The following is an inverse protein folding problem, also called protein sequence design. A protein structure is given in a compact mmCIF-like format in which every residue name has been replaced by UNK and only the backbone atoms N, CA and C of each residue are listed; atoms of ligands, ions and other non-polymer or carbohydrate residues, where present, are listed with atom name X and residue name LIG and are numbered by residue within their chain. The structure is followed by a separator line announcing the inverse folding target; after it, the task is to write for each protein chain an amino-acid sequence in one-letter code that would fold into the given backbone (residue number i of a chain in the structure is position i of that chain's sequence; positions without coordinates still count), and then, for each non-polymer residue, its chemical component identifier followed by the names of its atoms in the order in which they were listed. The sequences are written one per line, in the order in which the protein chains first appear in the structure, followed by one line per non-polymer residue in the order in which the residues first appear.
data_IF_536073297449
#
_entry.id   IF_536073297449
#
_cell.length_a   1.000
_cell.length_b   1.000
_cell.length_c   1.000
_cell.angle_alpha   90.00
_cell.angle_beta   90.00
_cell.angle_gamma   90.00
#
_symmetry.space_group_name_H-M   'P 1'
#
loop_
_entity.id
_entity.type
_entity.pdbx_description
1 polymer ?
#
# COMPACT_ATOMS: atom_id res chain seq x y z
N UNK A 1 -44.65 37.42 12.57
CA UNK A 1 -43.16 38.33 12.44
C UNK A 1 -42.75 36.46 12.97
N UNK A 2 -42.65 36.24 14.52
CA UNK A 2 -41.72 35.58 15.41
C UNK A 2 -41.89 34.74 14.71
N UNK A 3 -43.06 33.60 14.10
CA UNK A 3 -42.68 32.48 14.08
C UNK A 3 -41.85 31.80 12.65
N UNK A 4 -42.27 32.85 11.38
CA UNK A 4 -41.02 32.82 10.57
C UNK A 4 -39.59 32.82 10.76
N UNK A 5 -39.12 33.91 12.03
CA UNK A 5 -38.23 33.98 11.91
C UNK A 5 -37.45 33.32 13.14
N UNK A 6 -38.04 32.16 13.77
CA UNK A 6 -37.69 30.58 14.23
C UNK A 6 -37.39 29.50 13.68
N UNK A 7 -38.61 29.14 12.14
CA UNK A 7 -38.10 28.61 11.16
C UNK A 7 -36.62 28.92 10.03
N UNK A 8 -36.28 30.27 9.88
CA UNK A 8 -35.57 30.34 9.06
C UNK A 8 -34.03 30.18 10.27
N UNK A 9 -33.98 30.44 11.56
CA UNK A 9 -32.83 30.05 12.07
C UNK A 9 -32.60 28.62 12.33
N UNK A 10 -33.43 28.03 12.33
CA UNK A 10 -33.41 26.15 12.66
C UNK A 10 -33.06 25.74 11.24
N UNK A 11 -33.34 26.61 10.31
CA UNK A 11 -33.06 25.90 8.69
C UNK A 11 -31.66 26.24 8.84
N UNK A 12 -31.15 27.50 9.09
CA UNK A 12 -29.23 28.06 8.99
C UNK A 12 -28.84 26.87 10.15
N UNK A 13 -29.51 26.47 11.25
CA UNK A 13 -28.24 26.04 12.32
C UNK A 13 -28.43 24.37 11.73
N UNK A 14 -29.37 23.80 11.07
CA UNK A 14 -29.21 22.88 10.23
C UNK A 14 -28.35 22.44 8.75
N UNK A 15 -28.19 23.56 8.09
CA UNK A 15 -27.22 23.91 7.36
C UNK A 15 -25.62 23.75 7.70
N UNK A 16 -25.57 24.68 8.36
CA UNK A 16 -24.33 24.95 9.33
C UNK A 16 -23.49 23.58 9.90
N UNK A 17 -24.36 22.60 10.53
CA UNK A 17 -24.34 21.65 11.13
C UNK A 17 -24.06 20.41 9.86
N UNK A 18 -24.74 20.05 9.15
CA UNK A 18 -24.46 19.87 7.85
C UNK A 18 -22.42 19.94 6.98
N UNK A 19 -22.63 21.05 6.83
CA UNK A 19 -21.32 21.77 6.44
C UNK A 19 -20.13 21.08 7.16
N UNK A 20 -20.47 21.19 8.90
CA UNK A 20 -19.48 21.24 9.67
C UNK A 20 -19.15 19.16 9.79
N UNK A 21 -20.07 18.64 9.66
CA UNK A 21 -20.14 17.33 9.31
C UNK A 21 -19.32 16.57 8.16
N UNK A 22 -19.57 17.56 7.07
CA UNK A 22 -19.09 17.08 5.37
C UNK A 22 -17.68 17.50 5.57
N UNK A 23 -17.35 18.64 6.16
CA UNK A 23 -15.49 19.12 6.47
C UNK A 23 -15.12 17.72 7.10
N UNK A 24 -15.51 17.38 8.23
CA UNK A 24 -15.06 16.39 9.45
C UNK A 24 -14.63 14.88 8.33
N UNK A 25 -15.16 14.49 7.60
CA UNK A 25 -15.49 13.29 6.67
C UNK A 25 -14.24 13.40 5.47
N UNK A 26 -14.18 14.77 5.13
CA UNK A 26 -13.19 15.48 3.82
C UNK A 26 -11.42 15.06 4.69
N UNK A 27 -11.42 15.70 6.24
CA UNK A 27 -10.59 15.95 7.01
C UNK A 27 -9.64 14.28 7.24
N UNK A 28 -10.62 13.45 7.98
CA UNK A 28 -10.42 12.25 8.15
C UNK A 28 -9.84 10.91 6.90
N UNK A 29 -10.30 11.28 5.90
CA UNK A 29 -10.23 10.59 4.35
C UNK A 29 -8.62 11.19 3.90
N UNK A 30 -8.42 12.57 3.90
CA UNK A 30 -7.15 12.88 4.11
C UNK A 30 -5.73 12.31 4.69
N UNK A 31 -6.19 12.91 5.81
CA UNK A 31 -4.76 12.30 6.76
C UNK A 31 -4.89 10.80 7.02
N UNK A 32 -6.03 9.64 6.51
CA UNK A 32 -5.88 8.36 6.12
C UNK A 32 -4.88 8.02 5.01
N UNK A 33 -5.23 8.77 3.66
CA UNK A 33 -4.04 8.71 2.82
C UNK A 33 -2.83 9.03 3.01
N UNK A 34 -2.72 10.34 4.14
CA UNK A 34 -0.96 10.54 4.29
C UNK A 34 -0.80 9.65 4.96
N UNK A 35 -1.63 9.01 6.16
CA UNK A 35 -1.06 7.84 6.81
C UNK A 35 -0.44 6.58 6.47
N UNK A 36 -1.28 5.96 5.45
CA UNK A 36 -0.93 5.30 4.23
C UNK A 36 0.12 5.52 3.44
N UNK A 37 0.43 6.66 2.93
CA UNK A 37 1.46 6.49 2.15
C UNK A 37 2.96 6.91 2.69
N UNK A 38 2.97 7.53 3.90
CA UNK A 38 3.66 7.44 5.12
C UNK A 38 4.30 6.26 5.71
N UNK A 39 3.48 5.46 6.08
CA UNK A 39 3.67 3.63 6.08
C UNK A 39 4.69 2.74 5.38
N UNK A 40 3.18 3.01 3.63
CA UNK A 40 4.18 2.82 2.35
C UNK A 40 5.65 3.36 2.32
N UNK A 41 5.69 3.93 2.65
CA UNK A 41 7.50 5.08 2.34
C UNK A 41 8.47 4.19 3.37
N UNK A 42 7.90 4.19 4.57
CA UNK A 42 8.40 3.29 5.74
C UNK A 42 8.94 2.39 5.47
N UNK A 43 8.67 1.22 5.00
CA UNK A 43 8.60 0.18 4.57
C UNK A 43 9.96 0.20 3.71
N UNK A 44 9.56 0.60 2.80
CA UNK A 44 10.56 1.15 1.26
C UNK A 44 11.71 1.33 1.78
N UNK A 45 11.60 2.23 3.24
CA UNK A 45 13.14 2.87 3.87
C UNK A 45 13.64 2.06 4.47
N UNK A 46 13.12 0.97 5.45
CA UNK A 46 13.28 -0.28 6.13
C UNK A 46 14.34 -0.98 5.07
N UNK A 47 13.28 -1.82 3.94
CA UNK A 47 14.07 -2.64 3.38
C UNK A 47 14.86 -2.06 2.36
N UNK A 48 14.93 -0.98 1.61
CA UNK A 48 16.26 -0.15 1.29
C UNK A 48 17.38 -0.02 2.05
N UNK A 49 17.33 0.12 3.38
CA UNK A 49 18.39 0.00 4.42
C UNK A 49 19.07 -1.60 5.03
N UNK A 50 17.66 -2.68 4.81
CA UNK A 50 17.66 -3.84 4.91
C UNK A 50 17.95 -3.75 6.54
N UNK A 51 17.11 -3.48 7.44
CA UNK A 51 16.44 -3.05 8.53
C UNK A 51 15.23 -4.07 8.55
N UNK A 52 15.34 -5.65 7.96
CA UNK A 52 14.41 -6.45 7.91
C UNK A 52 13.85 -6.51 9.70
N UNK A 53 14.06 -6.26 10.46
CA UNK A 53 14.05 -6.69 11.87
C UNK A 53 12.57 -6.09 11.93
N UNK A 54 12.64 -4.48 11.79
CA UNK A 54 11.84 -3.23 11.85
C UNK A 54 10.80 -3.72 10.90
N UNK A 55 10.74 -4.29 9.49
CA UNK A 55 10.03 -4.65 8.79
C UNK A 55 8.82 -5.67 9.49
N UNK A 56 9.40 -6.53 10.04
CA UNK A 56 8.10 -8.00 10.49
C UNK A 56 7.03 -7.08 11.63
N UNK A 57 7.46 -5.95 12.38
CA UNK A 57 6.02 -5.20 12.98
C UNK A 57 5.36 -4.42 11.97
N UNK A 58 5.66 -4.02 10.49
CA UNK A 58 4.32 -3.62 10.03
C UNK A 58 3.56 -4.70 8.95
N UNK A 59 3.94 -6.12 9.33
CA UNK A 59 3.01 -7.28 8.72
C UNK A 59 1.97 -7.24 9.80
N UNK A 60 0.75 -7.42 9.19
CA UNK A 60 -0.49 -8.27 10.07
C UNK A 60 -0.24 -8.88 10.77
N UNK A 61 -0.48 -8.73 11.82
CA UNK A 61 -0.83 -9.53 13.06
C UNK A 61 -1.27 -11.22 12.45
N UNK A 62 -2.58 -11.38 11.65
CA UNK A 62 -2.26 -12.67 10.84
C UNK A 62 -0.85 -13.72 10.14
N UNK A 63 -0.51 -12.60 9.67
CA UNK A 63 1.05 -12.78 8.92
C UNK A 63 1.93 -13.35 9.87
N UNK A 64 2.27 -12.45 11.05
CA UNK A 64 3.08 -12.63 11.94
C UNK A 64 2.48 -14.05 13.05
N UNK A 65 1.40 -14.20 13.19
CA UNK A 65 1.08 -15.52 13.64
C UNK A 65 1.39 -17.01 12.70
N UNK A 66 1.87 -16.65 11.66
CA UNK A 66 2.13 -17.52 10.76
C UNK A 66 3.75 -17.77 10.57
N UNK A 67 4.14 -16.82 10.55
CA UNK A 67 5.98 -16.72 10.14
C UNK A 67 6.40 -15.89 11.63
N UNK A 68 7.31 -16.86 12.36
CA UNK A 68 8.28 -16.20 12.97
C UNK A 68 9.31 -15.11 12.54
N UNK A 69 9.82 -13.96 13.06
CA UNK A 69 10.41 -12.87 12.75
C UNK A 69 12.07 -13.40 12.70
N UNK A 70 12.30 -14.56 13.07
CA UNK A 70 13.77 -14.95 12.46
C UNK A 70 13.53 -15.52 11.15
N UNK A 71 12.33 -16.58 11.16
CA UNK A 71 11.75 -16.84 9.76
C UNK A 71 11.56 -15.68 8.49
N UNK A 72 11.27 -14.63 8.69
CA UNK A 72 11.02 -13.27 7.86
C UNK A 72 12.23 -12.78 7.39
N UNK A 73 13.23 -13.06 8.38
CA UNK A 73 14.22 -12.12 8.77
C UNK A 73 14.88 -12.49 7.38
N UNK A 74 15.26 -14.18 8.01
CA UNK A 74 15.68 -15.03 7.17
C UNK A 74 15.79 -15.07 5.53
N UNK A 75 14.70 -14.99 5.36
CA UNK A 75 14.07 -14.86 4.04
C UNK A 75 14.29 -13.92 3.22
N UNK A 76 14.53 -12.63 3.99
CA UNK A 76 14.57 -11.40 3.45
C UNK A 76 16.34 -11.12 2.79
N UNK A 77 17.20 -11.67 4.11
CA UNK A 77 18.60 -11.71 3.96
C UNK A 77 18.65 -12.79 2.96
N UNK A 78 18.16 -13.67 2.47
CA UNK A 78 18.71 -14.73 1.45
C UNK A 78 18.40 -14.37 -0.02
N UNK A 79 17.46 -12.88 -0.19
CA UNK A 79 17.17 -12.25 -1.11
C UNK A 79 17.61 -10.93 -1.20
N UNK A 80 18.61 -10.77 -0.50
CA UNK A 80 19.33 -9.06 -0.30
C UNK A 80 20.48 -9.44 -1.63
N UNK A 81 20.72 -10.30 -1.88
CA UNK A 81 22.06 -10.82 -2.61
C UNK A 81 21.77 -10.63 -4.16
N UNK A 82 20.27 -10.95 -4.61
CA UNK A 82 19.96 -10.84 -6.26
C UNK A 82 19.20 -9.95 -6.61
N UNK A 83 19.14 -8.05 -5.77
CA UNK A 83 18.68 -6.79 -6.34
C UNK A 83 19.25 -5.81 -4.90
N UNK A 84 19.15 -4.92 -5.52
CA UNK A 84 19.52 -3.22 -4.66
C UNK A 84 18.33 -2.71 -5.53
N UNK A 85 17.59 -2.26 -4.62
CA UNK A 85 16.25 -0.78 -4.55
C UNK A 85 17.15 0.19 -4.32
N UNK A 86 16.88 1.30 -5.20
CA UNK A 86 17.32 2.25 -5.49
C UNK A 86 16.53 3.46 -5.03
N UNK A 87 15.02 3.49 -5.57
CA UNK A 87 14.11 4.53 -5.38
C UNK A 87 12.56 3.65 -5.63
N UNK A 88 11.65 3.96 -4.95
CA UNK A 88 9.95 4.02 -5.14
C UNK A 88 9.45 5.08 -5.49
N UNK A 89 8.25 5.32 -6.20
CA UNK A 89 7.28 6.13 -6.68
C UNK A 89 6.11 5.42 -6.10
N UNK A 90 5.49 6.53 -5.31
CA UNK A 90 4.23 6.76 -4.95
C UNK A 90 3.22 7.40 -5.40
N UNK A 91 2.48 5.99 -6.45
CA UNK A 91 1.32 6.86 -7.03
C UNK A 91 -0.44 6.61 -6.65
N UNK A 92 -0.93 6.59 -6.67
CA UNK A 92 -2.31 6.56 -6.33
C UNK A 92 -2.42 5.94 -5.13
N UNK A 93 -3.21 6.68 -4.22
CA UNK A 93 -4.05 6.28 -2.58
C UNK A 93 -4.96 6.18 -2.52
N UNK A 94 -5.83 4.56 -2.49
CA UNK A 94 -7.04 4.91 -2.53
C UNK A 94 -7.34 4.01 -0.90
N UNK A 95 -8.08 4.78 0.18
CA UNK A 95 -8.66 4.35 1.12
C UNK A 95 -10.11 3.86 1.03
N UNK A 96 -10.24 2.85 2.09
CA UNK A 96 -12.07 2.05 2.15
C UNK A 96 -11.99 1.88 3.49
N UNK A 97 -12.23 2.61 4.67
CA UNK A 97 -12.52 1.86 5.97
C UNK A 97 -10.90 1.71 6.31
N UNK A 98 -10.69 0.15 6.69
CA UNK A 98 -9.68 0.29 7.19
C UNK A 98 -8.83 -0.61 6.20
N UNK A 99 -9.01 -0.48 4.79
CA UNK A 99 -8.34 -1.18 4.15
C UNK A 99 -8.05 0.01 2.84
N UNK A 100 -6.44 -0.62 2.63
CA UNK A 100 -6.10 0.17 1.59
C UNK A 100 -5.54 -0.28 0.44
N UNK A 101 -5.16 0.36 -0.70
CA UNK A 101 -3.98 -0.10 -1.88
C UNK A 101 -3.10 1.32 -2.20
N UNK A 102 -2.53 0.71 -2.64
CA UNK A 102 -1.50 2.32 -3.46
C UNK A 102 -0.39 1.51 -4.52
N UNK A 103 -0.71 2.38 -5.29
CA UNK A 103 0.06 1.83 -6.24
C UNK A 103 1.56 2.09 -6.51
N UNK A 104 2.53 1.49 -6.69
CA UNK A 104 3.97 1.67 -6.64
C UNK A 104 4.43 1.38 -7.64
N UNK A 105 5.94 1.71 -7.60
CA UNK A 105 6.72 1.77 -8.88
C UNK A 105 8.56 1.37 -8.25
N UNK A 106 8.67 0.61 -7.81
CA UNK A 106 10.10 0.03 -7.15
C UNK A 106 11.21 -0.16 -8.12
N UNK A 107 12.24 1.04 -8.16
CA UNK A 107 13.18 0.96 -9.07
C UNK A 107 14.06 0.83 -8.35
N UNK A 108 15.37 -0.51 -9.25
CA UNK A 108 16.77 -0.85 -8.18
C UNK A 108 17.10 -2.11 -9.58
N UNK A 109 18.23 -2.54 -8.89
CA UNK A 109 19.48 -3.11 -10.03
C UNK A 109 19.21 -4.67 -9.22
N UNK A 110 18.45 -5.77 -10.28
CA UNK A 110 19.39 -6.88 -10.12
C UNK A 110 20.85 -7.46 -10.61
N UNK A 111 21.77 -7.70 -9.62
CA UNK A 111 22.93 -7.89 -9.36
C UNK A 111 23.45 -9.32 -9.72
N UNK A 112 22.52 -10.23 -9.49
CA UNK A 112 22.76 -11.55 -9.35
C UNK A 112 21.42 -12.74 -10.22
N UNK A 113 21.64 -13.13 -11.49
CA UNK A 113 22.25 -13.49 -11.77
C UNK A 113 23.23 -12.80 -13.02
N UNK A 114 22.52 -11.78 -13.40
CA UNK A 114 22.72 -10.58 -14.41
C UNK A 114 22.72 -9.30 -13.37
N UNK A 115 23.25 -8.22 -13.97
CA UNK A 115 23.67 -6.71 -13.79
C UNK A 115 23.07 -5.84 -14.66
N UNK A 116 21.51 -5.78 -14.16
CA UNK A 116 20.52 -5.21 -14.88
C UNK A 116 19.85 -3.79 -14.42
N UNK A 117 19.66 -2.85 -14.86
CA UNK A 117 18.54 -1.91 -13.92
C UNK A 117 17.26 -2.72 -14.41
N UNK A 118 16.56 -2.44 -13.15
CA UNK A 118 15.12 -3.22 -13.18
C UNK A 118 13.57 -2.19 -12.15
N UNK A 119 12.62 -2.56 -12.89
CA UNK A 119 11.56 -2.01 -12.44
C UNK A 119 10.45 -2.99 -12.26
N UNK A 120 9.76 -2.63 -10.83
CA UNK A 120 8.37 -3.72 -10.64
C UNK A 120 7.32 -2.45 -10.93
N UNK A 121 6.17 -2.52 -10.89
CA UNK A 121 4.70 -1.91 -11.03
C UNK A 121 3.98 -2.80 -10.05
N UNK A 122 3.51 -2.69 -9.08
CA UNK A 122 2.97 -3.25 -7.78
C UNK A 122 2.08 -2.54 -7.04
N UNK A 123 0.79 -3.26 -6.65
CA UNK A 123 0.23 -2.88 -5.68
C UNK A 123 -0.12 -2.98 -4.57
N UNK A 124 0.60 -2.22 -3.48
CA UNK A 124 0.85 -2.22 -1.75
C UNK A 124 -0.78 -2.15 -1.61
N UNK A 125 -0.91 -3.30 -0.45
CA UNK A 125 -2.55 -3.77 -0.14
C UNK A 125 -2.01 -3.47 1.77
N UNK A 126 -3.14 -2.73 2.41
CA UNK A 126 -3.02 -2.29 3.76
C UNK A 126 -4.11 -2.63 4.46
N UNK A 127 -3.87 -3.19 5.11
CA UNK A 127 -5.30 -2.87 6.63
C UNK A 127 -4.91 -2.32 7.81
N UNK A 128 -6.18 -1.49 8.22
CA UNK A 128 -5.78 -0.74 9.84
C UNK A 128 -5.83 -1.86 10.90
N UNK A 129 -4.68 -2.18 11.79
CA UNK A 129 -4.89 -2.91 13.38
C UNK A 129 -4.45 -2.27 14.01
N UNK A 130 -5.16 -2.08 15.26
CA UNK A 130 -4.73 -1.35 16.08
C UNK A 130 -4.47 0.30 15.85
N UNK A 131 -5.31 0.71 15.55
CA UNK A 131 -5.08 2.15 15.04
C UNK A 131 -3.98 2.48 13.75
N UNK A 132 -3.15 1.25 13.73
CA UNK A 132 -1.90 1.41 12.71
C UNK A 132 -2.08 0.72 11.28
N UNK A 133 -1.95 1.19 10.15
CA UNK A 133 -1.67 0.77 9.11
C UNK A 133 -0.45 -0.37 8.80
N UNK A 134 -0.72 -1.42 8.27
CA UNK A 134 -0.31 -2.70 8.38
C UNK A 134 0.03 -3.10 6.99
N UNK A 135 0.99 -3.56 6.31
CA UNK A 135 1.29 -3.84 4.80
C UNK A 135 1.15 -5.54 4.76
N UNK A 136 -0.13 -5.94 3.90
CA UNK A 136 -0.34 -7.25 3.75
C UNK A 136 0.36 -7.57 2.54
N UNK A 137 1.03 -7.14 1.95
CA UNK A 137 1.45 -7.42 0.29
C UNK A 137 2.86 -8.29 0.93
N UNK A 138 3.25 -9.16 0.41
CA UNK A 138 4.24 -10.36 0.50
C UNK A 138 4.11 -11.57 -0.74
N UNK A 139 3.15 -12.09 -0.43
CA UNK A 139 3.49 -13.55 -1.28
C UNK A 139 1.71 -13.44 -2.42
N UNK A 140 1.82 -13.65 -3.50
CA UNK A 140 0.14 -13.80 -4.16
C UNK A 140 -0.79 -14.54 -2.95
N UNK A 141 -0.62 -15.62 -1.91
CA UNK A 141 -1.56 -16.20 -1.24
C UNK A 141 -1.99 -15.19 -0.40
N UNK A 142 -0.99 -14.35 0.30
CA UNK A 142 -1.39 -13.45 1.00
C UNK A 142 -2.49 -12.10 0.52
N UNK A 143 -2.13 -11.60 -0.65
CA UNK A 143 -3.26 -11.26 -1.40
C UNK A 143 -4.24 -11.42 -1.78
N UNK A 144 -4.50 -12.65 -2.10
CA UNK A 144 -5.63 -13.71 -2.71
C UNK A 144 -6.42 -13.73 -1.06
N UNK A 145 -6.25 -14.21 -0.48
CA UNK A 145 -6.84 -13.89 0.88
C UNK A 145 -7.29 -13.04 1.30
N UNK A 146 -6.32 -11.74 1.33
CA UNK A 146 -6.64 -10.60 1.64
C UNK A 146 -8.18 -9.59 0.99
N UNK A 147 -7.84 -9.77 -0.93
CA UNK A 147 -9.55 -9.85 -1.88
C UNK A 147 -10.15 -10.52 -1.65
N UNK A 148 -9.86 -12.17 -0.73
CA UNK A 148 -11.33 -12.59 -0.68
C UNK A 148 -12.07 -12.38 0.97
N UNK A 149 -11.01 -12.11 1.57
CA UNK A 149 -12.02 -11.92 2.57
C UNK A 149 -12.61 -10.08 2.42
N UNK A 150 -12.35 -9.42 2.01
CA UNK A 150 -12.94 -8.16 1.56
C UNK A 150 -13.54 -8.08 -0.46
N UNK A 151 -14.20 -8.85 -0.11
CA UNK A 151 -15.06 -8.70 -1.88
C UNK A 151 -15.63 -7.59 -1.69
N UNK A 152 -16.29 -6.34 -1.48
CA UNK A 152 -16.30 -5.26 -1.44
C UNK A 152 -15.11 -3.93 -1.95
N UNK A 153 -14.09 -4.65 -1.13
CA UNK A 153 -12.77 -3.88 -1.78
C UNK A 153 -12.18 -4.09 -2.80
N UNK A 154 -12.24 -5.29 -3.73
CA UNK A 154 -12.07 -5.78 -4.86
C UNK A 154 -12.83 -5.47 -6.01
N UNK A 155 -14.37 -5.66 -5.47
CA UNK A 155 -15.24 -4.52 -6.57
C UNK A 155 -14.73 -3.06 -6.54
N UNK A 156 -14.69 -2.49 -6.00
CA UNK A 156 -14.36 -1.17 -5.95
C UNK A 156 -13.45 -0.62 -6.13
N UNK A 157 -11.94 -1.53 -6.31
CA UNK A 157 -10.97 -0.89 -6.63
C UNK A 157 -10.49 -2.19 -7.86
N UNK A 158 -9.59 -1.17 -8.94
CA UNK A 158 -9.24 -2.08 -9.84
C UNK A 158 -7.81 -2.95 -9.54
N UNK A 159 -7.66 -4.13 -9.33
CA UNK A 159 -6.08 -5.04 -9.00
C UNK A 159 -5.70 -5.34 -10.25
N UNK A 160 -4.53 -5.33 -10.07
CA UNK A 160 -3.62 -5.33 -10.99
C UNK A 160 -2.53 -6.17 -10.36
N UNK A 161 -2.10 -7.52 -11.81
CA UNK A 161 -1.21 -8.05 -11.46
C UNK A 161 0.26 -7.35 -11.46
N UNK A 162 1.79 -7.87 -10.55
CA UNK A 162 2.47 -6.97 -10.68
C UNK A 162 3.21 -7.33 -11.88
N UNK A 163 3.99 -6.04 -12.40
CA UNK A 163 4.72 -6.35 -13.59
C UNK A 163 6.00 -6.60 -13.41
N UNK A 164 7.17 -6.95 -13.60
CA UNK A 164 8.66 -6.48 -13.81
C UNK A 164 8.98 -5.94 -15.14
N UNK A 165 10.36 -5.15 -15.27
CA UNK A 165 10.41 -4.47 -16.48
C UNK A 165 12.16 -4.82 -15.81
N UNK A 166 13.09 -4.94 -17.59
CA UNK A 166 14.01 -4.98 -17.04
C UNK A 166 14.79 -4.09 -18.03
N UNK A 167 15.24 -3.19 -18.08
CA UNK A 167 16.27 -1.80 -19.01
C UNK A 167 16.77 -2.73 -19.99
N UNK A 168 17.12 -2.74 -21.27
CA UNK A 168 17.62 -3.25 -22.09
C UNK A 168 17.69 -2.16 -23.43
N UNK A 169 18.96 -1.33 -23.49
CA UNK A 169 19.01 -0.06 -24.71
C UNK A 169 18.39 0.83 -24.24
N UNK A 170 18.72 1.35 -23.53
CA UNK A 170 17.36 2.05 -22.78
C UNK A 170 15.82 2.30 -22.91
N UNK A 171 15.71 0.96 -22.72
CA UNK A 171 14.15 0.94 -23.05
C UNK A 171 13.80 0.03 -22.38
N UNK A 172 12.71 0.04 -21.51
CA UNK A 172 11.83 -0.92 -20.30
C UNK A 172 11.36 -2.14 -21.05
N UNK A 173 11.72 -3.13 -21.04
CA UNK A 173 11.13 -4.53 -21.52
C UNK A 173 10.60 -5.27 -20.64
N UNK A 174 9.17 -5.95 -20.67
CA UNK A 174 8.51 -6.32 -19.57
C UNK A 174 9.33 -7.76 -19.56
N UNK A 175 9.49 -8.56 -18.29
CA UNK A 175 9.90 -9.55 -18.28
C UNK A 175 9.04 -10.50 -17.79
N UNK A 176 8.88 -11.50 -18.57
CA UNK A 176 7.66 -12.66 -18.47
C UNK A 176 8.30 -13.79 -18.32
N UNK A 177 8.67 -13.98 -16.68
CA UNK A 177 9.76 -15.85 -16.48
C UNK A 177 8.98 -16.71 -17.24
N UNK A 178 7.95 -16.88 -17.69
CA UNK A 178 6.98 -17.57 -17.93
C UNK A 178 6.98 -17.97 -19.56
N UNK A 179 7.53 -16.93 -20.32
CA UNK A 179 7.65 -17.55 -21.44
C UNK A 179 9.59 -17.35 -21.84
N UNK A 180 9.69 -18.90 -21.81
CA UNK A 180 10.80 -19.07 -22.18
C UNK A 180 10.80 -18.66 -24.25
N UNK A 181 11.51 -18.19 -24.48
CA UNK A 181 11.88 -17.87 -26.35
C UNK A 181 12.39 -18.93 -26.23
#
# INVERSE_FOLDING_TARGET
MKHQMRMYIRNIAAAILAVAVLSSYALVKASDQSDVRATVQSVFEQLKSRNYDALYDFLPGASRGRMSRDRFVNALQRAQDFYQLDRMDIGTVKVMGNLAVVDTVLYGRVVNPIQAEGKIVVQQYLLREDGKWRVATGDQSTVRKFLAANPGFSKQFRIQQPRVYIKQDDKWIEFNPGKRR
#
